data_IF_488208431612
#
_entry.id   IF_488208431612
#
_cell.length_a   1.000
_cell.length_b   1.000
_cell.length_c   1.000
_cell.angle_alpha   90.00
_cell.angle_beta   90.00
_cell.angle_gamma   90.00
#
_symmetry.space_group_name_H-M   'P 1'
#
loop_
_entity.id
_entity.type
_entity.pdbx_description
1 polymer ?
#
# COMPACT_ATOMS: atom_id res chain seq x y z
N UNK A 1 -26.18 30.98 3.13
CA UNK A 1 -25.60 31.24 4.20
C UNK A 1 -26.57 29.72 5.19
N UNK A 2 -27.50 29.86 4.50
CA UNK A 2 -27.90 28.41 5.39
C UNK A 2 -27.45 27.20 5.07
N UNK A 3 -26.86 26.99 3.76
CA UNK A 3 -26.32 25.81 3.18
C UNK A 3 -25.19 25.82 3.97
N UNK A 4 -24.57 26.07 4.66
CA UNK A 4 -22.89 26.63 5.28
C UNK A 4 -23.34 26.30 6.71
N UNK A 5 -23.91 26.37 7.30
CA UNK A 5 -24.50 26.29 8.55
C UNK A 5 -24.83 24.61 8.99
N UNK A 6 -25.62 24.07 8.03
CA UNK A 6 -26.24 22.32 7.61
C UNK A 6 -24.98 21.79 7.78
N UNK A 7 -23.60 22.28 6.51
CA UNK A 7 -22.43 21.66 6.89
C UNK A 7 -21.92 21.62 7.81
N UNK A 8 -21.66 22.65 8.17
CA UNK A 8 -20.94 22.78 9.82
C UNK A 8 -21.56 21.68 10.75
N UNK A 9 -22.45 21.74 10.86
CA UNK A 9 -23.32 21.27 11.88
C UNK A 9 -22.80 18.94 12.26
N UNK A 10 -23.09 18.46 10.49
CA UNK A 10 -22.60 17.26 10.38
C UNK A 10 -21.10 17.21 10.52
N UNK A 11 -20.40 17.84 10.61
CA UNK A 11 -19.01 17.59 10.12
C UNK A 11 -18.88 18.06 11.43
N UNK A 12 -19.45 18.40 12.24
CA UNK A 12 -19.16 18.54 13.98
C UNK A 12 -19.26 17.05 14.55
N UNK A 13 -20.60 16.33 14.55
CA UNK A 13 -20.86 14.98 14.89
C UNK A 13 -20.27 13.84 14.26
N UNK A 14 -19.77 14.23 13.13
CA UNK A 14 -18.62 12.92 12.64
C UNK A 14 -17.63 12.63 13.17
N UNK A 15 -16.67 14.12 13.38
CA UNK A 15 -15.49 14.12 13.90
C UNK A 15 -15.84 13.80 15.37
N UNK A 16 -16.67 14.69 16.37
CA UNK A 16 -16.74 14.52 17.69
C UNK A 16 -17.20 12.77 18.01
N UNK A 17 -17.90 11.91 17.02
CA UNK A 17 -18.29 10.67 17.04
C UNK A 17 -16.94 9.68 16.82
N UNK A 18 -16.41 10.06 16.17
CA UNK A 18 -14.79 9.45 15.62
C UNK A 18 -13.62 9.93 16.92
N UNK A 19 -13.32 10.55 17.53
CA UNK A 19 -12.70 11.22 18.35
C UNK A 19 -13.04 10.33 19.72
N UNK A 20 -14.53 10.05 19.94
CA UNK A 20 -15.12 9.28 21.00
C UNK A 20 -14.78 8.39 21.22
N UNK A 21 -15.19 7.34 19.64
CA UNK A 21 -14.91 5.99 19.53
C UNK A 21 -13.64 6.07 19.98
N UNK A 22 -12.55 6.46 19.01
CA UNK A 22 -11.11 6.08 19.41
C UNK A 22 -10.49 6.21 20.78
N UNK A 23 -10.94 7.38 21.17
CA UNK A 23 -10.58 7.94 22.81
C UNK A 23 -11.43 6.92 23.49
N UNK A 24 -12.17 6.29 23.72
CA UNK A 24 -12.71 4.80 24.15
C UNK A 24 -11.62 4.27 24.07
N UNK A 25 -11.23 3.42 22.77
CA UNK A 25 -10.17 2.42 23.00
C UNK A 25 -8.72 2.26 23.41
N UNK A 26 -8.66 3.39 23.21
CA UNK A 26 -7.05 4.23 22.90
C UNK A 26 -6.94 5.21 23.77
N UNK A 27 -5.51 5.13 24.77
CA UNK A 27 -5.07 5.92 25.79
C UNK A 27 -4.91 7.44 25.02
N UNK A 28 -5.99 8.43 24.96
CA UNK A 28 -5.49 9.66 24.63
C UNK A 28 -4.30 9.89 25.07
N UNK A 29 -3.89 9.95 25.45
CA UNK A 29 -2.05 10.51 26.08
C UNK A 29 -1.22 10.17 24.51
N UNK A 30 -1.82 9.17 23.95
CA UNK A 30 -1.18 8.12 22.49
C UNK A 30 -2.10 8.80 21.60
N UNK A 31 -2.58 9.85 21.86
CA UNK A 31 -3.71 10.49 19.99
C UNK A 31 -3.21 11.95 20.05
N UNK A 32 -2.67 12.36 18.68
CA UNK A 32 -2.78 14.05 18.85
C UNK A 32 -3.11 13.76 17.00
N UNK A 33 -3.70 15.00 17.13
CA UNK A 33 -4.73 15.79 15.80
C UNK A 33 -3.75 16.54 14.83
N UNK A 34 -3.31 16.30 13.68
CA UNK A 34 -2.55 17.48 12.40
C UNK A 34 -3.90 17.86 12.05
N UNK A 35 -4.00 19.63 12.11
CA UNK A 35 -4.79 20.19 11.25
C UNK A 35 -4.00 21.46 10.66
N UNK A 36 -4.85 21.47 9.16
CA UNK A 36 -3.80 22.66 8.36
C UNK A 36 -4.60 24.05 8.84
N UNK A 37 -3.21 24.93 8.53
CA UNK A 37 -3.51 26.21 9.22
C UNK A 37 -3.03 27.34 7.81
N UNK A 38 -3.55 28.37 7.33
CA UNK A 38 -5.40 28.27 7.89
C UNK A 38 -5.91 27.40 7.40
N UNK A 39 -7.17 27.04 8.34
CA UNK A 39 -8.28 26.40 8.12
C UNK A 39 -9.54 26.68 8.70
N UNK A 40 -10.31 26.33 7.88
CA UNK A 40 -11.98 26.11 8.44
C UNK A 40 -12.43 24.77 9.58
N UNK A 41 -11.26 24.22 9.16
CA UNK A 41 -11.73 23.01 10.63
C UNK A 41 -10.70 23.14 11.94
N UNK A 42 -10.42 24.45 12.31
CA UNK A 42 -9.32 24.70 13.38
C UNK A 42 -10.47 24.71 14.57
N UNK A 43 -11.97 24.91 14.55
CA UNK A 43 -12.42 25.43 15.64
C UNK A 43 -13.09 23.80 15.94
N UNK A 44 -12.97 23.18 15.82
CA UNK A 44 -13.54 21.76 15.53
C UNK A 44 -12.17 20.90 15.96
N UNK A 45 -11.20 20.84 16.37
CA UNK A 45 -10.09 20.34 16.98
C UNK A 45 -9.57 20.91 18.17
N UNK A 46 -9.83 22.21 18.09
CA UNK A 46 -9.57 23.05 19.40
C UNK A 46 -10.78 22.68 20.42
N UNK A 47 -11.69 22.40 20.28
CA UNK A 47 -12.82 21.64 21.11
C UNK A 47 -12.53 19.94 22.08
N UNK A 48 -11.64 19.54 21.80
CA UNK A 48 -10.87 18.54 22.02
C UNK A 48 -9.55 18.87 23.19
N UNK A 49 -9.66 17.66 23.92
CA UNK A 49 -8.82 17.58 24.85
C UNK A 49 -7.22 17.39 24.60
N UNK A 50 -7.55 17.10 23.35
CA UNK A 50 -5.96 15.83 22.73
C UNK A 50 -5.20 16.84 22.29
N UNK A 51 -4.20 16.49 21.98
CA UNK A 51 -2.72 17.08 21.39
C UNK A 51 -2.33 17.68 19.84
N UNK A 52 -2.64 19.25 19.66
CA UNK A 52 -3.10 19.57 18.42
C UNK A 52 -1.62 20.09 17.89
N UNK A 53 -1.85 19.71 16.51
CA UNK A 53 0.01 19.86 15.87
C UNK A 53 -0.70 21.03 14.67
N UNK A 54 -0.29 21.58 14.39
CA UNK A 54 -0.81 23.16 13.36
C UNK A 54 0.17 22.64 12.31
N UNK A 55 -0.17 22.35 10.90
CA UNK A 55 0.62 22.09 9.88
C UNK A 55 0.83 23.01 8.43
N UNK A 56 1.49 23.46 8.22
CA UNK A 56 1.29 24.13 6.92
C UNK A 56 0.02 23.28 5.84
N UNK A 57 -0.77 24.29 5.15
CA UNK A 57 -1.89 23.67 4.39
C UNK A 57 -1.82 22.97 3.15
N UNK A 58 -0.39 22.91 2.66
CA UNK A 58 0.04 22.16 1.61
C UNK A 58 0.69 20.79 1.88
N UNK A 59 1.14 20.75 3.70
CA UNK A 59 1.10 18.83 4.22
C UNK A 59 -0.03 18.09 4.43
N UNK A 60 -1.32 19.39 4.71
CA UNK A 60 -2.89 18.30 4.54
C UNK A 60 -4.21 18.63 4.04
N UNK A 61 -3.07 19.46 2.37
CA UNK A 61 -4.12 19.30 1.37
C UNK A 61 -4.26 17.88 0.63
N UNK A 62 -5.50 17.07 0.48
CA UNK A 62 -5.85 15.94 0.13
C UNK A 62 -6.11 16.11 -1.44
N UNK A 63 -5.61 15.35 -1.93
CA UNK A 63 -6.84 15.13 -3.50
C UNK A 63 -6.71 13.83 -4.07
N UNK A 64 -8.17 13.85 -4.41
CA UNK A 64 -8.21 12.61 -5.25
C UNK A 64 -7.66 12.24 -6.85
N UNK A 65 -7.12 11.26 -6.91
CA UNK A 65 -6.35 11.29 -7.99
C UNK A 65 -7.12 11.36 -9.60
N UNK A 66 -6.80 12.51 -9.85
CA UNK A 66 -7.91 13.57 -11.36
C UNK A 66 -7.97 14.22 -11.25
N UNK A 67 -8.24 14.72 -9.94
CA UNK A 67 -7.91 16.29 -9.51
C UNK A 67 -9.30 16.96 -9.50
N UNK A 68 -10.13 16.37 -9.41
CA UNK A 68 -11.55 16.62 -9.11
C UNK A 68 -12.24 16.79 -7.78
N UNK A 69 -11.74 16.66 -6.69
CA UNK A 69 -12.25 16.83 -5.52
C UNK A 69 -10.22 17.01 -4.54
N UNK A 70 -10.43 17.97 -4.02
CA UNK A 70 -9.26 18.74 -2.97
C UNK A 70 -10.09 19.05 -1.65
N UNK A 71 -9.27 18.88 -0.60
CA UNK A 71 -9.56 19.86 0.04
C UNK A 71 -8.80 19.72 1.70
N UNK A 72 -8.99 20.51 2.96
CA UNK A 72 -8.43 20.48 3.48
C UNK A 72 -8.50 19.22 4.88
N UNK A 73 -7.14 18.53 5.31
CA UNK A 73 -7.76 17.55 6.05
C UNK A 73 -7.54 17.33 7.60
N UNK A 74 -8.13 17.02 8.36
CA UNK A 74 -7.78 16.78 9.54
C UNK A 74 -6.94 15.38 9.76
N UNK A 75 -5.83 14.87 10.09
CA UNK A 75 -5.48 13.54 10.24
C UNK A 75 -5.46 13.30 11.56
N UNK A 76 -5.72 12.19 12.81
CA UNK A 76 -5.97 11.68 13.69
C UNK A 76 -5.17 10.36 14.14
N UNK A 77 -3.97 11.36 14.54
CA UNK A 77 -2.70 9.87 14.55
C UNK A 77 -2.16 9.56 15.65
N UNK A 78 -1.64 8.18 15.88
CA UNK A 78 -1.11 7.18 17.06
C UNK A 78 0.43 7.56 16.95
N UNK A 79 1.12 7.52 18.42
CA UNK A 79 2.61 7.54 18.55
C UNK A 79 3.44 6.84 17.64
N UNK A 80 3.28 5.78 17.09
CA UNK A 80 3.50 4.86 16.11
C UNK A 80 2.39 3.83 15.37
N UNK A 81 2.10 3.56 14.60
CA UNK A 81 2.50 4.85 13.02
C UNK A 81 1.75 5.67 13.00
N UNK A 82 2.19 7.06 12.18
CA UNK A 82 1.74 8.50 12.42
C UNK A 82 0.34 9.03 11.95
N UNK A 83 -0.44 7.87 11.62
CA UNK A 83 -2.11 8.12 10.72
C UNK A 83 -2.64 6.85 11.01
N UNK A 84 -3.82 7.42 11.56
CA UNK A 84 -5.12 5.98 11.26
C UNK A 84 -6.36 6.27 11.07
N UNK A 85 -6.65 7.77 11.20
CA UNK A 85 -8.08 8.28 10.49
C UNK A 85 -8.00 10.26 10.04
N UNK A 86 -8.17 9.96 8.94
CA UNK A 86 -8.80 11.39 7.98
C UNK A 86 -10.08 11.81 8.06
N UNK A 87 -10.03 12.98 8.13
CA UNK A 87 -11.42 13.09 8.20
C UNK A 87 -11.65 14.71 6.82
N UNK A 88 -12.14 14.74 5.85
CA UNK A 88 -11.83 15.57 4.67
C UNK A 88 -12.73 16.28 4.14
N UNK A 89 -12.29 17.68 4.25
CA UNK A 89 -13.27 19.01 4.26
C UNK A 89 -13.52 18.86 2.06
N UNK A 90 -13.41 17.93 1.40
CA UNK A 90 -13.90 17.85 -0.15
C UNK A 90 -14.70 18.80 -0.40
N UNK A 91 -14.03 19.90 -1.33
CA UNK A 91 -14.46 20.85 -2.75
C UNK A 91 -14.68 20.49 -3.78
N UNK A 92 -15.57 20.68 -4.96
CA UNK A 92 -15.74 20.38 -6.49
C UNK A 92 -16.29 21.42 -7.00
N UNK A 93 -16.20 21.32 -8.42
CA UNK A 93 -16.95 22.79 -8.78
C UNK A 93 -17.81 21.79 -9.93
N UNK A 94 -18.95 21.74 -9.32
CA UNK A 94 -20.01 21.36 -10.23
C UNK A 94 -21.36 22.29 -11.12
N UNK A 95 -20.95 22.38 -11.92
CA UNK A 95 -21.92 23.21 -13.29
C UNK A 95 -21.97 25.12 -12.94
N UNK A 96 -20.53 25.35 -12.32
CA UNK A 96 -20.00 26.97 -12.14
C UNK A 96 -20.21 26.93 -10.65
N UNK A 97 -20.73 26.23 -9.42
CA UNK A 97 -20.57 26.13 -8.56
C UNK A 97 -20.12 25.30 -7.65
N UNK A 98 -19.07 26.10 -6.57
CA UNK A 98 -18.05 25.42 -5.56
C UNK A 98 -19.33 24.32 -4.90
N UNK A 99 -19.35 22.89 -4.62
CA UNK A 99 -20.14 22.34 -3.56
C UNK A 99 -18.82 21.65 -2.67
N UNK A 100 -19.43 21.41 -1.86
CA UNK A 100 -18.60 21.13 -0.41
C UNK A 100 -19.40 19.67 0.23
N UNK A 101 -18.29 18.66 -0.19
CA UNK A 101 -18.17 17.33 0.63
C UNK A 101 -17.74 16.94 1.77
N UNK A 102 -18.20 16.40 2.87
CA UNK A 102 -17.18 15.64 3.82
C UNK A 102 -16.95 13.67 3.57
N UNK A 103 -15.83 13.55 3.40
CA UNK A 103 -15.44 12.26 3.58
C UNK A 103 -14.66 12.02 4.45
N UNK A 104 -14.82 10.77 5.00
CA UNK A 104 -13.68 10.48 6.09
C UNK A 104 -13.01 8.55 5.56
N UNK A 105 -12.31 8.76 5.94
CA UNK A 105 -11.55 7.58 6.03
C UNK A 105 -10.28 7.02 7.39
N UNK A 106 -11.06 5.75 7.81
CA UNK A 106 -10.37 5.15 9.13
C UNK A 106 -9.68 3.82 8.18
N UNK A 107 -8.50 3.40 8.48
CA UNK A 107 -7.49 2.71 7.97
C UNK A 107 -7.52 1.22 9.00
N UNK A 108 -8.91 0.74 8.78
CA UNK A 108 -8.81 -0.47 9.88
C UNK A 108 -8.16 -1.33 10.22
N UNK A 109 -6.83 -1.57 9.40
CA UNK A 109 -5.58 -2.42 9.96
C UNK A 109 -4.84 -1.54 11.33
N UNK A 110 -4.47 -0.36 10.59
CA UNK A 110 -3.94 0.54 11.67
C UNK A 110 -4.73 0.94 13.13
N UNK A 111 -6.10 1.26 12.90
CA UNK A 111 -6.71 1.05 13.80
C UNK A 111 -6.71 -0.37 14.89
N UNK A 112 -6.79 -1.00 14.60
CA UNK A 112 -6.67 -2.72 15.00
C UNK A 112 -5.59 -2.86 15.50
N UNK A 113 -4.04 -2.24 15.02
CA UNK A 113 -2.91 -2.21 15.67
C UNK A 113 -3.04 -1.69 16.65
N UNK A 114 -3.76 -0.21 16.88
CA UNK A 114 -3.50 0.67 18.04
C UNK A 114 -4.18 0.12 19.06
N UNK A 115 -5.54 -0.54 18.74
CA UNK A 115 -6.24 -0.86 20.02
C UNK A 115 -5.97 -2.04 20.74
N UNK A 116 -4.61 -2.90 19.69
CA UNK A 116 -3.90 -4.14 20.54
C UNK A 116 -2.98 -3.92 20.82
N UNK A 117 -1.92 -2.75 20.35
CA UNK A 117 -1.10 -2.23 20.96
C UNK A 117 0.09 -3.25 20.14
N UNK A 118 -0.20 -3.58 18.37
CA UNK A 118 0.35 -3.99 18.25
C UNK A 118 1.71 -3.41 17.31
N UNK A 119 2.76 -3.62 17.18
CA UNK A 119 4.27 -3.78 16.78
C UNK A 119 3.92 -2.76 15.24
N UNK A 120 3.33 -3.22 14.27
CA UNK A 120 3.24 -3.08 13.50
C UNK A 120 1.70 -3.50 12.69
N UNK A 121 1.07 -3.50 11.49
CA UNK A 121 -0.21 -3.83 10.89
C UNK A 121 -0.05 -5.50 10.49
N UNK A 122 1.25 -5.96 10.53
CA UNK A 122 1.45 -7.44 10.22
C UNK A 122 1.42 -8.27 11.40
N UNK A 123 1.30 -7.77 12.39
CA UNK A 123 0.81 -8.69 13.90
C UNK A 123 -1.12 -8.87 13.72
N UNK A 124 -1.68 -8.02 12.72
CA UNK A 124 -3.15 -8.35 13.32
C UNK A 124 -3.67 -9.91 12.37
N UNK A 125 -4.46 -9.74 13.35
CA UNK A 125 -4.88 -11.22 12.79
C UNK A 125 -4.86 -11.87 11.49
N UNK A 126 -5.63 -10.93 10.57
CA UNK A 126 -5.74 -11.22 9.68
C UNK A 126 -4.17 -11.24 8.09
N UNK A 127 -3.24 -10.64 9.05
CA UNK A 127 -1.98 -11.05 7.95
C UNK A 127 -1.04 -11.75 8.98
N UNK A 128 -0.68 -11.30 10.13
CA UNK A 128 -0.27 -13.07 10.87
C UNK A 128 -0.74 -14.26 10.69
N UNK A 129 -1.93 -14.67 10.34
CA UNK A 129 -2.85 -16.21 9.80
C UNK A 129 -1.66 -16.12 8.62
N UNK A 130 -1.66 -15.45 7.77
CA UNK A 130 -1.33 -15.21 6.36
C UNK A 130 0.10 -15.13 6.73
N UNK A 131 1.26 -14.83 7.37
CA UNK A 131 2.73 -14.87 7.99
C UNK A 131 2.76 -16.11 8.18
N UNK A 132 2.39 -16.94 9.11
CA UNK A 132 2.36 -17.87 10.15
C UNK A 132 2.28 -19.25 8.97
N UNK A 133 1.17 -18.60 8.16
CA UNK A 133 1.46 -19.95 7.15
C UNK A 133 2.46 -20.05 5.81
N UNK A 134 2.73 -18.68 5.55
CA UNK A 134 4.02 -18.60 4.75
C UNK A 134 4.99 -18.96 5.30
N UNK A 135 5.37 -18.90 6.97
CA UNK A 135 6.78 -18.88 7.76
C UNK A 135 7.00 -20.79 7.96
N UNK A 136 5.78 -21.78 8.31
CA UNK A 136 5.50 -22.94 7.79
C UNK A 136 6.22 -23.37 6.85
N UNK A 137 6.66 -22.86 5.29
CA UNK A 137 6.79 -23.52 4.28
C UNK A 137 8.14 -22.85 4.24
N UNK A 138 8.81 -21.77 4.88
CA UNK A 138 9.66 -21.02 3.78
C UNK A 138 10.40 -19.72 4.92
N UNK A 139 11.38 -19.46 5.21
CA UNK A 139 12.09 -18.98 6.08
C UNK A 139 12.66 -17.68 5.25
N UNK A 140 11.39 -16.52 4.99
CA UNK A 140 11.92 -15.80 4.09
C UNK A 140 12.50 -14.55 5.64
N UNK A 141 13.33 -13.63 5.55
CA UNK A 141 13.28 -12.50 6.24
C UNK A 141 12.03 -11.31 6.05
N UNK A 142 12.05 -10.40 7.62
CA UNK A 142 10.77 -10.34 7.99
C UNK A 142 10.10 -9.20 6.66
N UNK A 143 10.72 -8.05 6.15
CA UNK A 143 10.51 -7.43 5.49
C UNK A 143 10.38 -7.99 4.05
N UNK A 144 10.61 -9.25 3.54
CA UNK A 144 9.80 -9.77 2.23
C UNK A 144 9.05 -10.70 2.54
N UNK A 145 8.31 -11.17 4.03
CA UNK A 145 7.43 -12.06 4.70
C UNK A 145 6.08 -10.76 4.62
N UNK A 146 6.39 -9.83 5.02
CA UNK A 146 5.46 -8.91 5.40
C UNK A 146 4.82 -8.44 3.75
N UNK A 147 5.78 -7.97 2.96
CA UNK A 147 5.40 -7.61 1.43
C UNK A 147 4.60 -9.07 0.79
N UNK A 148 5.12 -10.31 1.10
CA UNK A 148 4.30 -11.11 0.50
C UNK A 148 2.58 -11.35 1.07
N UNK A 149 3.06 -11.42 2.22
CA UNK A 149 1.43 -11.24 2.98
C UNK A 149 0.85 -10.33 2.24
N UNK A 150 0.99 -8.89 2.59
CA UNK A 150 0.12 -8.36 1.80
C UNK A 150 -0.45 -8.31 0.35
N UNK A 151 0.37 -8.77 -0.62
CA UNK A 151 0.38 -9.04 -1.59
C UNK A 151 -0.62 -10.10 -1.63
N UNK A 152 -0.12 -11.20 -0.93
CA UNK A 152 -1.22 -12.05 -0.83
C UNK A 152 -2.81 -12.17 -0.69
N UNK A 153 -3.05 -10.89 0.41
CA UNK A 153 -4.73 -10.65 1.20
C UNK A 153 -4.88 -9.75 -0.59
N UNK A 154 -3.92 -8.85 -0.84
CA UNK A 154 -4.32 -8.02 -1.85
C UNK A 154 -5.37 -8.99 -3.26
N UNK A 155 -4.45 -9.89 -3.67
CA UNK A 155 -5.32 -10.58 -4.88
C UNK A 155 -5.84 -11.28 -4.39
N UNK A 156 -5.95 -12.07 -2.84
CA UNK A 156 -7.42 -12.97 -2.25
C UNK A 156 -8.46 -11.85 -2.66
N UNK A 157 -8.87 -10.65 -1.97
CA UNK A 157 -9.37 -9.74 -2.16
C UNK A 157 -10.26 -9.72 -3.31
N UNK A 158 -9.11 -9.48 -4.56
CA UNK A 158 -9.19 -9.41 -6.04
C UNK A 158 -9.84 -10.56 -6.64
N UNK A 159 -9.42 -12.10 -6.09
CA UNK A 159 -9.59 -13.09 -6.80
C UNK A 159 -11.34 -13.00 -6.42
N UNK A 160 -11.63 -12.93 -5.11
CA UNK A 160 -13.21 -12.76 -4.50
C UNK A 160 -13.88 -12.18 -5.26
N UNK A 161 -13.48 -11.23 -6.16
CA UNK A 161 -14.70 -10.30 -6.72
C UNK A 161 -14.24 -10.56 -8.11
N UNK A 162 -13.54 -11.47 -8.51
CA UNK A 162 -13.44 -12.67 -10.10
C UNK A 162 -12.48 -11.46 -11.37
N UNK A 163 -11.56 -10.43 -10.56
CA UNK A 163 -10.98 -10.11 -11.03
C UNK A 163 -9.28 -10.65 -11.16
N UNK A 164 -9.64 -11.29 -12.32
CA UNK A 164 -8.61 -12.63 -12.42
C UNK A 164 -7.53 -12.07 -13.10
N UNK A 165 -6.35 -12.48 -13.16
CA UNK A 165 -4.92 -12.30 -14.38
C UNK A 165 -5.18 -12.04 -15.20
N UNK A 166 -4.88 -11.34 -15.80
CA UNK A 166 -5.37 -10.82 -17.38
C UNK A 166 -4.08 -9.76 -18.20
N UNK A 167 -4.62 -9.17 -19.33
CA UNK A 167 -3.39 -8.52 -20.34
C UNK A 167 -3.84 -7.27 -19.91
N UNK A 168 -4.93 -6.45 -19.37
CA UNK A 168 -5.32 -5.15 -19.47
C UNK A 168 -6.32 -5.07 -18.30
N UNK A 169 -6.21 -3.45 -18.10
CA UNK A 169 -6.74 -2.70 -16.66
C UNK A 169 -6.71 -3.47 -15.60
N UNK A 170 -8.02 -4.10 -14.32
CA UNK A 170 -7.39 -3.91 -12.91
C UNK A 170 -6.99 -5.85 -13.60
N UNK A 171 -7.06 -6.33 -14.35
CA UNK A 171 -6.98 -7.91 -14.81
C UNK A 171 -5.28 -7.92 -15.31
N UNK A 172 -4.56 -6.70 -15.45
CA UNK A 172 -3.22 -6.76 -16.34
C UNK A 172 -2.56 -6.30 -14.40
N UNK A 173 -3.47 -5.69 -14.08
CA UNK A 173 -2.65 -4.88 -12.77
C UNK A 173 -2.56 -6.52 -11.38
N UNK A 174 -3.69 -7.28 -11.58
CA UNK A 174 -3.88 -8.02 -10.85
C UNK A 174 -2.76 -9.33 -11.29
N UNK A 175 -2.59 -9.31 -12.56
CA UNK A 175 -1.18 -10.63 -13.02
C UNK A 175 0.37 -9.97 -12.51
N UNK A 176 0.65 -8.54 -12.56
CA UNK A 176 1.43 -7.93 -12.38
C UNK A 176 1.62 -7.76 -10.64
N UNK A 177 0.63 -8.22 -9.76
CA UNK A 177 0.97 -8.25 -8.53
C UNK A 177 1.20 -9.77 -8.83
N UNK A 178 0.51 -10.93 -8.74
CA UNK A 178 0.49 -11.93 -8.60
C UNK A 178 2.28 -12.57 -9.43
N UNK A 179 2.77 -12.11 -10.38
CA UNK A 179 3.97 -12.19 -10.64
C UNK A 179 5.24 -11.37 -9.91
N UNK A 180 4.58 -10.50 -9.61
CA UNK A 180 5.90 -9.21 -7.62
C UNK A 180 5.61 -10.67 -7.22
N UNK A 181 4.57 -11.31 -6.98
CA UNK A 181 5.07 -12.63 -5.33
C UNK A 181 5.61 -13.67 -6.33
N UNK A 182 5.07 -14.57 -6.90
CA UNK A 182 5.73 -14.98 -8.17
C UNK A 182 7.53 -15.46 -7.90
N UNK A 183 8.18 -14.05 -8.33
CA UNK A 183 9.54 -13.69 -8.07
C UNK A 183 10.17 -13.56 -7.52
N UNK A 184 9.57 -13.17 -6.15
CA UNK A 184 9.96 -13.27 -4.92
C UNK A 184 10.14 -14.64 -4.59
N UNK A 185 8.74 -15.52 -4.27
CA UNK A 185 9.25 -16.93 -3.89
C UNK A 185 10.06 -17.52 -4.96
N UNK A 186 10.05 -17.23 -5.80
CA UNK A 186 11.31 -17.94 -6.96
C UNK A 186 12.90 -18.04 -6.38
N UNK A 187 12.77 -16.93 -6.21
CA UNK A 187 14.58 -15.54 -5.96
C UNK A 187 14.78 -16.85 -5.01
N UNK A 188 13.81 -17.15 -3.52
CA UNK A 188 14.07 -17.83 -2.71
C UNK A 188 14.60 -18.96 -2.41
N UNK A 189 14.58 -19.67 -4.24
CA UNK A 189 14.38 -21.14 -4.46
C UNK A 189 13.31 -22.01 -3.83
N UNK A 190 11.72 -21.46 -3.78
CA UNK A 190 10.83 -22.24 -3.21
C UNK A 190 9.62 -22.63 -4.24
N UNK A 191 9.20 -23.51 -4.18
CA UNK A 191 7.99 -24.66 -5.13
C UNK A 191 7.12 -23.00 -5.61
N UNK A 192 6.81 -22.46 -6.34
CA UNK A 192 5.58 -21.56 -6.66
C UNK A 192 4.19 -22.13 -6.01
N UNK A 193 4.09 -23.47 -5.58
CA UNK A 193 2.27 -24.21 -5.88
C UNK A 193 2.64 -23.63 -4.36
N UNK A 194 3.27 -23.10 -3.89
CA UNK A 194 2.57 -22.91 -2.26
C UNK A 194 1.61 -21.60 -2.43
N UNK A 195 1.54 -21.20 -3.27
CA UNK A 195 1.00 -19.67 -3.52
C UNK A 195 -0.65 -20.13 -3.52
N UNK A 196 -1.04 -21.56 -3.64
CA UNK A 196 -2.65 -22.16 -3.50
C UNK A 196 -3.07 -22.70 -2.45
N UNK A 197 -2.02 -22.53 -1.32
CA UNK A 197 -3.00 -22.43 -0.33
C UNK A 197 -3.47 -21.52 0.31
N UNK A 198 -2.94 -20.50 -0.35
CA UNK A 198 -3.54 -18.65 -0.03
C UNK A 198 -4.53 -17.93 -1.19
N UNK A 199 -4.54 -18.73 -2.70
CA UNK A 199 -5.35 -18.08 -3.11
C UNK A 199 -6.74 -19.29 -4.34
N UNK A 200 -7.37 -18.81 -4.65
CA UNK A 200 -8.40 -19.89 -4.96
C UNK A 200 -8.22 -19.97 -6.72
N UNK A 201 -8.94 -20.56 -7.37
CA UNK A 201 -9.03 -20.68 -8.59
C UNK A 201 -7.51 -21.52 -9.30
N UNK A 202 -7.53 -22.69 -9.03
CA UNK A 202 -5.88 -24.01 -9.24
C UNK A 202 -5.85 -23.62 -10.36
N UNK A 203 -7.23 -23.89 -11.59
CA UNK A 203 -6.61 -23.91 -13.07
C UNK A 203 -5.75 -22.66 -13.78
N UNK A 204 -6.34 -21.46 -13.07
CA UNK A 204 -5.67 -19.99 -13.79
C UNK A 204 -4.46 -19.77 -12.96
N UNK A 205 -4.03 -20.44 -11.40
CA UNK A 205 -2.72 -20.19 -11.10
C UNK A 205 -1.96 -20.82 -11.56
N UNK A 206 -1.94 -22.45 -12.25
CA UNK A 206 -1.78 -23.61 -12.68
C UNK A 206 -0.94 -22.54 -14.05
N UNK A 207 -1.90 -21.82 -14.76
CA UNK A 207 -1.35 -21.59 -16.18
C UNK A 207 -0.29 -20.31 -15.97
N UNK A 208 -0.81 -19.30 -14.94
CA UNK A 208 0.00 -18.36 -14.55
C UNK A 208 1.60 -18.60 -14.36
N UNK A 209 1.56 -19.83 -13.54
CA UNK A 209 2.84 -20.47 -12.31
C UNK A 209 3.59 -20.52 -13.68
N UNK A 210 3.14 -21.69 -14.84
CA UNK A 210 3.25 -22.29 -15.82
C UNK A 210 4.19 -21.17 -16.82
N UNK A 211 2.97 -19.91 -16.86
CA UNK A 211 3.89 -19.27 -18.34
C UNK A 211 5.02 -18.17 -17.14
N UNK A 212 4.74 -17.90 -16.14
CA UNK A 212 5.55 -17.47 -15.30
C UNK A 212 7.23 -18.01 -15.05
N UNK A 213 7.19 -19.46 -14.98
CA UNK A 213 8.72 -20.08 -15.18
C UNK A 213 9.07 -20.22 -16.21
N UNK A 214 8.48 -20.71 -17.51
CA UNK A 214 9.25 -20.09 -18.69
C UNK A 214 9.74 -19.05 -19.05
N UNK A 215 8.67 -17.64 -18.43
CA UNK A 215 9.57 -16.71 -18.87
C UNK A 215 10.60 -16.29 -17.83
N UNK A 216 10.32 -16.75 -16.70
CA UNK A 216 11.56 -16.38 -15.39
C UNK A 216 12.94 -17.38 -16.12
N UNK A 217 12.76 -18.97 -16.63
CA UNK A 217 14.04 -19.64 -17.26
C UNK A 217 14.53 -18.28 -18.43
N UNK A 218 13.25 -18.44 -19.35
CA UNK A 218 14.27 -17.26 -20.36
C UNK A 218 14.77 -16.44 -19.74
N UNK A 219 14.15 -15.45 -19.37
CA UNK A 219 15.19 -14.81 -18.87
C UNK A 219 16.35 -14.63 -17.50
N UNK A 220 16.42 -15.54 -16.92
CA UNK A 220 17.67 -16.14 -16.28
C UNK A 220 19.10 -16.61 -17.33
N UNK A 221 18.63 -17.03 -18.48
CA UNK A 221 19.50 -17.45 -19.81
C UNK A 221 19.60 -16.62 -20.72
N UNK A 222 19.21 -15.42 -20.50
CA UNK A 222 19.46 -14.13 -21.22
C UNK A 222 20.56 -13.31 -20.50
N UNK A 223 20.06 -13.53 -19.04
CA UNK A 223 21.25 -12.63 -17.49
C UNK A 223 22.38 -12.82 -17.99
N UNK A 224 22.70 -14.89 -17.81
CA UNK A 224 23.56 -15.17 -17.92
C UNK A 224 25.03 -15.00 -19.25
N UNK A 225 24.21 -14.80 -20.36
CA UNK A 225 24.51 -14.79 -21.79
C UNK A 225 24.98 -13.25 -21.58
N UNK A 226 24.99 -12.53 -21.42
CA UNK A 226 24.56 -10.90 -21.68
C UNK A 226 25.44 -10.50 -20.46
N UNK A 227 25.11 -11.11 -19.29
CA UNK A 227 26.13 -10.37 -17.77
C UNK A 227 26.90 -10.80 -17.77
N UNK A 228 28.01 -10.60 -18.20
CA UNK A 228 29.22 -11.67 -18.69
C UNK A 228 30.55 -10.88 -17.06
N UNK A 229 30.55 -9.58 -16.83
CA UNK A 229 31.11 -8.70 -16.20
C UNK A 229 30.82 -8.86 -14.86
N UNK A 230 31.61 -8.46 -13.96
CA UNK A 230 31.33 -8.20 -12.57
C UNK A 230 31.10 -7.06 -12.21
N UNK A 231 30.73 -6.00 -12.71
CA UNK A 231 30.11 -4.77 -13.13
C UNK A 231 29.32 -4.16 -14.23
N UNK A 232 28.34 -3.27 -14.12
CA UNK A 232 27.65 -2.98 -15.02
C UNK A 232 26.86 -1.18 -14.90
N UNK A 233 27.11 -0.39 -15.42
CA UNK A 233 26.25 0.55 -15.61
C UNK A 233 24.44 0.35 -15.30
N UNK A 234 23.82 0.96 -14.25
CA UNK A 234 22.45 0.51 -14.18
C UNK A 234 21.63 0.88 -15.18
N UNK A 235 21.84 1.70 -15.90
CA UNK A 235 21.01 2.17 -17.31
C UNK A 235 21.37 1.22 -18.41
N UNK A 236 22.43 0.76 -18.45
CA UNK A 236 23.05 -0.78 -19.50
C UNK A 236 21.80 -1.87 -19.37
N UNK A 237 21.71 -1.55 -17.78
CA UNK A 237 21.00 -3.29 -17.33
C UNK A 237 19.19 -2.87 -17.24
N UNK A 238 19.13 -1.28 -17.14
CA UNK A 238 17.74 -1.23 -17.57
C UNK A 238 17.38 -1.16 -18.78
N UNK A 239 18.03 -1.13 -19.93
CA UNK A 239 18.18 -1.51 -21.47
C UNK A 239 18.04 -2.45 -21.52
N UNK A 240 18.12 -3.25 -21.15
CA UNK A 240 18.76 -5.03 -21.47
C UNK A 240 17.61 -5.53 -20.48
N UNK A 241 16.92 -5.05 -19.78
CA UNK A 241 15.77 -5.37 -18.83
C UNK A 241 14.29 -4.85 -19.75
N UNK A 242 14.31 -3.89 -20.15
CA UNK A 242 13.02 -3.47 -20.98
C UNK A 242 13.10 -4.11 -22.57
N UNK A 243 14.68 -4.41 -22.95
CA UNK A 243 14.92 -4.78 -24.76
C UNK A 243 13.84 -6.66 -24.49
N UNK A 244 14.05 -7.07 -23.34
CA UNK A 244 13.22 -8.67 -23.26
C UNK A 244 12.21 -8.98 -21.94
N UNK A 245 11.90 -7.53 -21.68
CA UNK A 245 10.90 -7.49 -20.55
C UNK A 245 10.70 -8.05 -19.55
N UNK A 246 12.43 -8.23 -18.92
CA UNK A 246 12.82 -8.76 -17.64
C UNK A 246 12.16 -7.89 -16.22
N UNK A 247 11.41 -8.82 -15.68
CA UNK A 247 11.00 -8.12 -14.24
C UNK A 247 12.38 -7.65 -13.38
N UNK A 248 12.13 -6.63 -12.63
CA UNK A 248 13.42 -5.94 -11.88
C UNK A 248 13.78 -7.11 -11.31
N UNK A 249 13.21 -7.30 -10.20
CA UNK A 249 13.38 -8.04 -9.48
C UNK A 249 14.29 -9.29 -9.47
N UNK A 250 13.99 -9.95 -10.84
CA UNK A 250 14.94 -11.02 -11.12
C UNK A 250 16.27 -10.63 -11.55
N UNK A 251 16.30 -9.71 -11.92
CA UNK A 251 17.88 -8.73 -12.42
C UNK A 251 18.51 -8.88 -11.21
N UNK A 252 17.96 -7.83 -10.50
CA UNK A 252 18.62 -7.43 -9.04
C UNK A 252 19.15 -8.96 -7.88
N UNK A 253 18.42 -9.75 -8.18
CA UNK A 253 18.72 -11.05 -7.61
C UNK A 253 20.11 -11.74 -8.10
N UNK A 254 19.26 -12.16 -9.51
CA UNK A 254 20.23 -13.04 -9.73
C UNK A 254 22.07 -12.31 -9.92
N UNK A 255 21.76 -10.70 -10.04
CA UNK A 255 22.99 -10.40 -10.23
C UNK A 255 23.84 -10.13 -8.72
N UNK A 256 22.95 -10.40 -7.53
CA UNK A 256 23.32 -10.79 -6.37
C UNK A 256 23.66 -12.07 -6.31
N UNK A 257 23.28 -12.90 -6.06
CA UNK A 257 23.65 -14.19 -6.05
C UNK A 257 24.83 -14.54 -7.42
N UNK A 258 25.36 -13.83 -8.07
CA UNK A 258 26.61 -14.12 -8.98
C UNK A 258 27.59 -13.00 -8.71
N UNK A 259 27.54 -11.92 -7.55
CA UNK A 259 28.51 -10.96 -7.42
C UNK A 259 28.75 -10.15 -8.35
N UNK A 260 27.53 -9.52 -8.97
CA UNK A 260 27.80 -8.70 -10.08
C UNK A 260 27.26 -7.33 -9.58
N UNK A 261 27.34 -5.86 -9.60
CA UNK A 261 27.67 -4.89 -8.95
C UNK A 261 27.11 -3.98 -10.02
N UNK A 262 25.90 -2.92 -10.10
CA UNK A 262 25.66 -1.93 -10.53
C UNK A 262 25.91 -0.55 -10.21
N UNK A 263 27.08 0.19 -10.56
CA UNK A 263 27.05 1.82 -10.58
C UNK A 263 26.46 1.97 -11.09
N UNK A 264 26.27 3.64 -10.30
CA UNK A 264 25.40 4.83 -10.72
C UNK A 264 26.33 5.33 -11.96
N UNK A 265 25.80 5.84 -12.67
CA UNK A 265 26.58 6.45 -13.65
C UNK A 265 27.02 8.03 -13.05
N UNK A 266 28.60 8.78 -13.15
CA UNK A 266 28.17 9.93 -12.68
C UNK A 266 27.85 10.19 -13.79
N UNK A 267 26.80 11.66 -13.24
CA UNK A 267 26.28 12.73 -13.92
C UNK A 267 27.32 13.75 -14.27
#
# INVERSE_FOLDING_TARGET
>A
MLELFDFHANNFQLFEDAIYFITSKIDSSKISINVATPSPLKELVESTNLKIHYLPRENLIWHLKGGKYSGDRIEINYETPKIFCELWNLSYICNNTITSLVDSGMCLERLNMAINEYKNVFETEELLNIKKKLSKQISFEEPLSNYISDQLRALQKLFLQDILPGPRGANGETRKLLKNVLVRIKNNDTDLNIIKEFLPYDNILNQEILIFEKNYNKAIRYLKNNLKQKTYDIQKVRELRMNQSIQEPIVFNWAQKNNIFFSLSKK
#
